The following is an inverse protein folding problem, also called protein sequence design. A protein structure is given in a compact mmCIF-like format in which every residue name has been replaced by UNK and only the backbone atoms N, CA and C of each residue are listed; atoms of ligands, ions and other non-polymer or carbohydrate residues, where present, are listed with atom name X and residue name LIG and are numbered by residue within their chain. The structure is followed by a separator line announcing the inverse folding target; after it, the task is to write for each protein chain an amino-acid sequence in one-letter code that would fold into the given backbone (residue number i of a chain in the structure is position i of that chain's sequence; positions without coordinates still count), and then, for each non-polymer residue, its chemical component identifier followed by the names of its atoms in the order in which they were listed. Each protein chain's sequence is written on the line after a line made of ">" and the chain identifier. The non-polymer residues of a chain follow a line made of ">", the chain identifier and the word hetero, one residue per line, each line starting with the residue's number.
data_IF_536832977092
#
_entry.id   IF_536832977092
#
_cell.length_a   1.000
_cell.length_b   1.000
_cell.length_c   1.000
_cell.angle_alpha   90.00
_cell.angle_beta   90.00
_cell.angle_gamma   90.00
#
_symmetry.space_group_name_H-M   'P 1'
#
loop_
_entity.id
_entity.type
_entity.pdbx_description
1 polymer ?
#
# COMPACT_ATOMS: atom_id res chain seq x y z
N UNK A 1 25.23 8.52 -29.16
CA UNK A 1 24.10 7.94 -29.91
C UNK A 1 23.11 8.65 -28.73
N UNK A 2 23.07 10.01 -28.63
CA UNK A 2 22.18 10.53 -27.29
C UNK A 2 20.50 10.08 -27.93
N UNK A 3 20.26 9.06 -27.32
CA UNK A 3 18.63 8.57 -27.33
C UNK A 3 17.89 9.57 -26.69
N UNK A 4 16.99 10.01 -27.53
CA UNK A 4 16.06 11.51 -27.65
C UNK A 4 15.29 11.15 -26.26
N UNK A 5 14.65 12.38 -25.44
CA UNK A 5 14.14 12.33 -24.53
C UNK A 5 12.48 11.46 -24.44
N UNK A 6 12.18 11.98 -26.04
CA UNK A 6 10.57 11.08 -26.41
C UNK A 6 10.84 9.96 -25.86
N UNK A 7 12.21 8.73 -26.66
CA UNK A 7 11.79 7.41 -25.98
C UNK A 7 11.91 6.93 -24.50
N UNK A 8 12.25 7.96 -23.43
CA UNK A 8 12.14 8.07 -21.74
C UNK A 8 10.78 8.09 -21.61
N UNK A 9 9.58 9.19 -22.22
CA UNK A 9 8.31 9.03 -22.17
C UNK A 9 7.21 8.06 -22.79
N UNK A 10 7.95 7.60 -23.55
CA UNK A 10 7.68 6.76 -24.50
C UNK A 10 7.45 4.99 -23.80
N UNK A 11 8.34 5.23 -22.66
CA UNK A 11 9.07 3.65 -22.53
C UNK A 11 8.12 4.10 -20.87
N UNK A 12 8.10 5.47 -20.06
CA UNK A 12 7.48 5.31 -19.09
C UNK A 12 5.64 5.22 -19.43
N UNK A 13 5.18 5.92 -20.20
CA UNK A 13 3.51 5.36 -20.32
C UNK A 13 3.44 4.02 -20.87
N UNK A 14 4.51 2.88 -21.86
CA UNK A 14 4.08 1.55 -21.77
C UNK A 14 4.44 1.07 -20.23
N UNK A 15 4.90 1.24 -19.69
CA UNK A 15 5.03 0.88 -18.42
C UNK A 15 3.86 1.16 -17.40
N UNK A 16 3.50 2.30 -17.60
CA UNK A 16 1.90 2.57 -16.80
C UNK A 16 1.10 1.41 -17.65
N UNK A 17 0.68 1.38 -18.73
CA UNK A 17 -0.44 0.47 -19.46
C UNK A 17 -0.07 -0.78 -18.74
N UNK A 18 1.21 -1.26 -18.99
CA UNK A 18 1.75 -2.67 -18.52
C UNK A 18 0.85 -3.38 -17.71
N UNK A 19 1.76 -2.02 -16.35
CA UNK A 19 1.47 -2.30 -15.14
C UNK A 19 -0.12 -2.19 -14.74
N UNK A 20 -0.98 -1.14 -15.53
CA UNK A 20 -2.33 -1.34 -15.08
C UNK A 20 -3.24 -2.35 -15.22
N UNK A 21 -2.73 -3.23 -16.80
CA UNK A 21 -3.08 -4.71 -16.87
C UNK A 21 -2.51 -5.59 -16.03
N UNK A 22 -1.53 -5.57 -14.87
CA UNK A 22 -1.36 -6.72 -13.94
C UNK A 22 -1.98 -6.30 -13.26
N UNK A 23 -2.73 -5.49 -12.60
CA UNK A 23 -3.95 -5.21 -11.17
C UNK A 23 -5.16 -5.22 -11.69
N UNK A 24 -5.47 -5.62 -13.17
CA UNK A 24 -6.96 -5.73 -13.42
C UNK A 24 -7.58 -7.11 -12.73
N UNK A 25 -6.48 -8.14 -12.39
CA UNK A 25 -6.75 -9.20 -12.38
C UNK A 25 -7.00 -9.42 -10.27
N UNK A 26 -6.10 -8.44 -9.76
CA UNK A 26 -6.05 -8.34 -9.10
C UNK A 26 -7.08 -8.52 -7.59
N UNK A 27 -7.09 -9.08 -6.12
CA UNK A 27 -7.99 -8.46 -5.54
C UNK A 27 -7.55 -7.28 -4.87
N UNK A 28 -8.94 -6.45 -4.49
CA UNK A 28 -8.49 -5.36 -3.81
C UNK A 28 -8.21 -5.73 -2.09
N UNK A 29 -7.51 -4.81 -1.53
CA UNK A 29 -7.10 -4.66 -0.17
C UNK A 29 -7.76 -3.03 0.69
N UNK A 30 -8.75 -3.68 1.41
CA UNK A 30 -9.46 -3.13 2.29
C UNK A 30 -9.20 -2.34 3.33
N UNK A 31 -8.62 -1.49 4.30
CA UNK A 31 -8.55 -0.51 5.05
C UNK A 31 -9.55 0.10 5.84
N UNK A 32 -10.23 -0.96 7.20
CA UNK A 32 -11.09 0.42 8.21
C UNK A 32 -10.41 0.26 9.11
N UNK A 33 -10.16 1.74 10.09
CA UNK A 33 -10.13 2.29 11.02
C UNK A 33 -11.38 2.44 11.89
N UNK A 34 -11.70 1.81 12.97
CA UNK A 34 -13.12 1.73 13.86
C UNK A 34 -12.41 1.41 15.14
N UNK A 35 -13.46 1.80 16.27
CA UNK A 35 -13.17 2.06 17.67
C UNK A 35 -12.01 1.44 18.41
N UNK A 36 -12.61 0.08 18.08
CA UNK A 36 -11.26 -0.95 18.45
C UNK A 36 -10.33 -1.42 17.88
N UNK A 37 -9.94 -0.58 16.91
CA UNK A 37 -8.54 -0.68 16.23
C UNK A 37 -8.88 -1.21 14.45
N UNK A 38 -8.15 -1.19 13.51
CA UNK A 38 -7.75 -1.36 12.37
C UNK A 38 -7.99 -2.55 11.99
N UNK A 39 -8.38 -3.10 10.83
CA UNK A 39 -8.87 -4.06 10.18
C UNK A 39 -8.20 -3.84 8.96
N UNK A 40 -7.25 -4.80 8.16
CA UNK A 40 -7.35 -4.87 6.98
C UNK A 40 -8.03 -6.38 6.28
N UNK A 41 -8.21 -6.22 5.24
CA UNK A 41 -9.12 -7.26 4.88
C UNK A 41 -8.62 -7.17 2.94
N UNK A 42 -8.67 -8.67 2.60
CA UNK A 42 -8.42 -9.19 1.47
C UNK A 42 -8.69 -10.16 0.97
N UNK A 43 -8.98 -10.69 -0.29
CA UNK A 43 -9.54 -12.28 -1.25
C UNK A 43 -8.14 -12.64 -1.28
N UNK A 44 -7.42 -14.21 -1.48
CA UNK A 44 -6.03 -14.34 -1.50
C UNK A 44 -6.49 -15.73 -1.70
N UNK A 45 -5.85 -16.38 -3.66
CA UNK A 45 -5.75 -17.41 -3.65
C UNK A 45 -4.86 -18.78 -3.32
N UNK A 46 -4.49 -18.23 -1.90
CA UNK A 46 -3.16 -19.22 -1.09
C UNK A 46 -2.14 -18.63 -0.58
N UNK A 47 -1.50 -17.36 -1.58
CA UNK A 47 -0.41 -16.95 -0.97
C UNK A 47 -0.86 -15.38 -0.15
N UNK A 48 -0.53 -15.12 1.07
CA UNK A 48 -0.41 -13.94 2.17
C UNK A 48 -0.49 -13.02 0.81
N UNK A 49 -1.36 -11.89 1.29
CA UNK A 49 -1.20 -10.69 0.99
C UNK A 49 -1.06 -9.64 2.05
N UNK A 50 -1.28 -9.69 3.88
CA UNK A 50 -1.46 -9.31 5.01
C UNK A 50 -0.51 -9.41 5.86
N UNK A 51 0.25 -8.64 6.27
CA UNK A 51 1.29 -9.04 6.81
C UNK A 51 1.49 -7.96 8.22
N UNK A 52 1.80 -8.37 8.99
CA UNK A 52 2.38 -7.62 10.45
C UNK A 52 4.17 -7.15 10.05
N UNK A 53 3.90 -5.84 10.36
CA UNK A 53 5.79 -5.30 9.92
C UNK A 53 5.87 -5.08 10.97
N UNK A 54 5.70 -4.25 12.26
CA UNK A 54 5.92 -4.00 13.34
C UNK A 54 5.19 -3.60 14.53
N UNK A 55 5.39 -3.18 15.59
CA UNK A 55 4.15 -3.24 16.55
C UNK A 55 2.93 -2.40 16.39
N UNK A 56 3.32 -1.41 15.93
CA UNK A 56 1.53 -1.30 15.15
C UNK A 56 1.84 -0.52 13.55
N UNK A 57 2.63 -1.17 12.80
CA UNK A 57 2.31 -1.06 11.48
C UNK A 57 2.02 -2.46 10.95
N UNK A 58 0.81 -2.26 10.28
CA UNK A 58 0.43 -3.86 9.00
C UNK A 58 1.03 -3.34 7.91
N UNK A 59 1.22 -4.33 6.60
CA UNK A 59 1.12 -4.00 5.05
C UNK A 59 0.01 -4.94 4.94
N UNK A 60 -0.65 -4.43 3.68
CA UNK A 60 -1.77 -5.34 2.90
C UNK A 60 -0.89 -4.63 1.31
N UNK A 61 -0.86 -5.85 0.76
CA UNK A 61 -0.36 -6.26 -0.49
C UNK A 61 -1.33 -6.28 -1.76
N UNK A 62 -0.83 -5.98 -3.30
CA UNK A 62 -1.49 -5.96 -4.82
C UNK A 62 -0.54 -6.13 -5.16
N UNK A 63 -0.68 -7.14 -6.00
CA UNK A 63 0.52 -7.50 -7.11
C UNK A 63 1.56 -8.71 -7.17
N UNK A 64 2.33 -8.44 -7.32
CA UNK A 64 3.24 -9.86 -7.89
C UNK A 64 3.73 -10.39 -6.55
N UNK A 65 3.74 -11.61 -5.83
CA UNK A 65 3.87 -12.08 -4.63
C UNK A 65 5.66 -11.91 -4.34
N UNK A 66 6.57 -12.04 -5.44
CA UNK A 66 8.16 -12.22 -5.09
C UNK A 66 8.22 -10.40 -4.38
N UNK A 67 7.72 -9.43 -5.39
CA UNK A 67 7.79 -7.89 -5.44
C UNK A 67 7.37 -7.77 -4.14
N UNK A 68 6.18 -7.64 -3.57
CA UNK A 68 5.15 -8.09 -2.32
C UNK A 68 6.54 -8.14 -1.29
N UNK A 69 7.05 -9.65 -1.10
CA UNK A 69 7.72 -10.09 0.02
C UNK A 69 8.73 -9.20 -0.41
N UNK A 70 9.63 -8.60 -1.39
CA UNK A 70 10.71 -7.85 -1.64
C UNK A 70 10.61 -6.47 -0.83
N UNK A 71 9.13 -6.29 -0.94
CA UNK A 71 9.08 -4.76 -0.31
C UNK A 71 8.90 -5.22 0.99
N UNK A 72 8.41 -6.19 1.67
CA UNK A 72 7.76 -6.74 3.05
C UNK A 72 9.31 -6.68 3.85
N UNK A 73 10.10 -7.51 3.07
CA UNK A 73 11.23 -7.31 3.79
C UNK A 73 12.28 -6.20 4.70
N UNK A 74 12.21 -5.48 2.71
CA UNK A 74 12.64 -3.98 3.15
C UNK A 74 11.86 -2.92 4.19
N UNK A 75 10.63 -3.30 4.38
CA UNK A 75 10.00 -2.64 5.24
C UNK A 75 10.32 -3.34 6.84
N UNK A 76 10.27 -4.58 7.04
CA UNK A 76 10.91 -4.81 8.58
C UNK A 76 11.88 -4.73 8.59
N UNK A 77 13.03 -4.88 7.72
CA UNK A 77 15.11 -4.13 8.08
C UNK A 77 14.60 -2.81 8.96
N UNK A 78 13.94 -1.80 7.49
CA UNK A 78 14.11 -0.22 8.14
C UNK A 78 13.31 -0.11 9.34
N UNK A 79 12.14 -1.17 9.49
CA UNK A 79 11.37 -0.43 10.95
C UNK A 79 12.11 -1.21 11.70
N UNK A 80 12.81 -1.91 11.95
CA UNK A 80 13.94 -2.67 13.23
C UNK A 80 15.30 -1.60 13.51
N UNK A 81 15.62 -1.12 12.13
CA UNK A 81 16.89 -0.36 12.71
C UNK A 81 16.43 1.17 13.01
N UNK A 82 15.22 1.44 12.46
CA UNK A 82 14.97 3.18 13.21
C UNK A 82 14.54 2.37 14.37
N UNK A 83 13.67 1.77 14.66
CA UNK A 83 13.40 1.24 16.84
C UNK A 83 14.64 0.96 17.35
N UNK A 84 15.70 0.62 16.61
CA UNK A 84 16.91 0.02 17.37
C UNK A 84 17.68 1.41 17.32
N UNK A 85 18.05 2.02 16.71
CA UNK A 85 18.80 3.12 16.67
C UNK A 85 17.99 4.79 17.70
N UNK A 86 16.53 4.67 17.37
CA UNK A 86 15.78 5.76 17.80
C UNK A 86 14.91 4.87 19.52
N UNK A 87 13.73 4.49 18.75
CA UNK A 87 12.76 4.36 19.63
C UNK A 87 11.70 3.69 18.86
N UNK A 88 10.57 2.81 19.50
CA UNK A 88 10.06 1.91 18.70
C UNK A 88 8.81 2.72 18.57
N UNK A 89 8.51 3.71 19.28
CA UNK A 89 7.58 5.00 19.10
C UNK A 89 7.65 5.60 17.71
N UNK A 90 9.17 5.91 17.18
CA UNK A 90 9.40 6.72 16.20
C UNK A 90 9.63 5.93 14.94
N UNK A 91 8.80 4.44 14.94
CA UNK A 91 8.72 3.96 13.66
C UNK A 91 7.28 4.43 12.78
N UNK A 92 6.89 4.84 12.51
CA UNK A 92 6.00 5.28 11.59
C UNK A 92 5.81 5.27 10.45
N UNK A 93 4.84 4.90 9.74
CA UNK A 93 4.13 4.45 8.67
C UNK A 93 4.26 5.85 7.54
N UNK A 94 4.15 7.47 7.91
CA UNK A 94 4.82 8.04 7.01
C UNK A 94 6.45 8.11 6.78
N UNK A 95 7.12 7.91 7.99
CA UNK A 95 8.66 7.87 8.19
C UNK A 95 9.18 6.48 6.81
N UNK A 96 8.19 5.24 6.97
CA UNK A 96 8.49 4.43 6.28
C UNK A 96 8.63 4.51 4.99
N UNK A 97 7.09 5.16 4.40
CA UNK A 97 6.99 5.10 3.25
C UNK A 97 7.80 6.22 2.57
N UNK A 98 7.87 7.80 3.26
CA UNK A 98 8.97 9.32 2.61
C UNK A 98 10.00 8.34 2.21
N UNK A 99 10.91 7.64 3.39
CA UNK A 99 11.98 7.72 3.44
C UNK A 99 12.80 6.77 2.51
N UNK A 100 11.66 5.92 2.54
CA UNK A 100 11.86 4.30 2.14
C UNK A 100 11.62 3.95 1.07
N UNK A 101 10.26 3.14 1.54
CA UNK A 101 9.49 2.61 0.01
C UNK A 101 9.31 3.45 -1.08
N UNK A 102 8.90 4.62 -0.95
CA UNK A 102 8.58 5.52 -2.20
C UNK A 102 9.34 5.49 -3.14
N UNK A 103 10.42 6.15 -2.45
CA UNK A 103 11.29 6.41 -3.26
C UNK A 103 12.14 5.07 -3.74
N UNK A 104 12.25 4.07 -3.13
CA UNK A 104 12.29 3.04 -3.92
C UNK A 104 11.96 2.45 -5.23
N UNK A 105 10.55 2.83 -4.87
CA UNK A 105 9.37 1.69 -5.86
C UNK A 105 9.51 2.88 -7.06
N UNK A 106 9.49 4.19 -6.72
CA UNK A 106 10.15 5.22 -7.76
C UNK A 106 11.47 4.78 -8.58
N UNK A 107 11.90 4.93 -7.89
CA UNK A 107 13.60 4.37 -8.89
C UNK A 107 13.62 3.73 -9.59
N UNK A 108 12.65 2.19 -9.21
CA UNK A 108 12.51 1.51 -9.61
C UNK A 108 11.72 1.45 -11.11
N UNK A 109 10.51 2.32 -10.96
CA UNK A 109 9.81 2.39 -12.28
C UNK A 109 10.28 3.64 -13.15
N UNK A 110 11.24 4.58 -12.75
CA UNK A 110 12.21 5.30 -13.33
C UNK A 110 13.24 4.79 -14.33
N UNK A 111 13.77 3.65 -13.93
CA UNK A 111 15.13 3.20 -14.23
C UNK A 111 14.70 1.93 -15.50
N UNK A 112 14.93 2.67 -16.74
CA UNK A 112 14.63 1.89 -18.03
C UNK A 112 15.16 0.35 -18.05
N UNK A 113 16.16 0.07 -17.74
CA UNK A 113 16.73 -1.36 -17.90
C UNK A 113 16.45 -2.03 -16.59
N UNK A 114 15.83 -1.63 -15.80
CA UNK A 114 14.95 -2.14 -14.55
C UNK A 114 13.70 -2.88 -14.46
N UNK A 115 13.73 -4.02 -13.97
CA UNK A 115 12.08 -3.86 -14.30
C UNK A 115 11.04 -3.39 -12.97
N UNK A 116 10.03 -2.49 -13.26
CA UNK A 116 9.48 -2.44 -12.00
C UNK A 116 8.96 -2.84 -11.08
N UNK A 117 8.49 -2.35 -10.07
CA UNK A 117 7.72 -3.87 -8.95
C UNK A 117 6.22 -3.75 -9.82
N UNK A 118 5.55 -4.90 -9.74
CA UNK A 118 4.78 -5.23 -9.86
C UNK A 118 4.04 -4.97 -8.48
N UNK A 119 3.60 -3.96 -7.92
CA UNK A 119 2.95 -4.25 -6.37
C UNK A 119 2.60 -2.76 -6.49
N UNK A 120 1.18 -2.47 -5.27
CA UNK A 120 0.46 -1.68 -5.02
C UNK A 120 0.50 -1.85 -3.65
N UNK A 121 0.61 -1.08 -2.65
CA UNK A 121 0.57 -1.25 -1.14
C UNK A 121 -0.32 -0.55 -0.27
N UNK A 122 -0.55 -1.01 0.96
CA UNK A 122 -1.39 0.09 1.82
C UNK A 122 -0.55 -0.66 3.03
N UNK A 123 0.23 0.55 3.49
CA UNK A 123 0.16 0.39 4.67
C UNK A 123 -0.18 1.24 6.03
N UNK A 124 -1.18 0.10 7.07
CA UNK A 124 -1.65 0.48 8.10
C UNK A 124 -0.82 1.29 9.37
N UNK A 125 -1.17 2.06 10.05
CA UNK A 125 -0.64 2.58 10.95
C UNK A 125 -1.62 2.49 12.38
N UNK A 126 -1.17 2.45 13.67
CA UNK A 126 -2.39 2.00 14.59
C UNK A 126 -1.78 3.11 15.64
N UNK A 127 -3.09 4.16 15.63
CA UNK A 127 -2.68 5.71 16.20
C UNK A 127 -2.12 5.48 17.89
N UNK A 128 -1.57 5.91 18.58
CA UNK A 128 -1.09 5.88 20.34
C UNK A 128 -2.59 6.73 20.75
N UNK A 129 -3.79 7.14 20.06
CA UNK A 129 -5.01 7.64 20.61
C UNK A 129 -5.51 6.98 19.68
N UNK A 130 -7.46 6.52 20.06
CA UNK A 130 -8.37 6.38 18.85
C UNK A 130 -8.68 7.42 18.41
N UNK A 131 -9.15 6.69 17.15
CA UNK A 131 -9.03 7.66 15.60
C UNK A 131 -8.33 8.26 15.31
N UNK A 132 -6.87 8.08 15.74
CA UNK A 132 -5.77 8.60 15.05
C UNK A 132 -5.12 7.55 14.17
N UNK A 133 -5.92 6.66 14.19
CA UNK A 133 -5.25 5.76 13.10
C UNK A 133 -4.74 6.31 11.67
N UNK A 134 -3.98 5.68 10.64
CA UNK A 134 -3.78 6.29 9.61
C UNK A 134 -3.11 4.98 8.25
N UNK A 135 -3.62 5.44 7.36
CA UNK A 135 -3.41 4.55 6.34
C UNK A 135 -2.10 5.07 4.72
N UNK A 136 -1.30 4.64 4.84
CA UNK A 136 -0.91 5.39 3.26
C UNK A 136 -1.14 4.28 2.36
N UNK A 137 -1.51 4.94 1.48
CA UNK A 137 -1.43 3.71 0.09
C UNK A 137 -0.52 4.50 -0.85
N UNK A 138 0.25 3.22 -1.65
CA UNK A 138 1.36 3.59 -2.24
C UNK A 138 1.36 2.80 -3.74
N UNK A 139 1.15 3.57 -4.88
CA UNK A 139 1.48 3.21 -6.17
C UNK A 139 2.84 2.60 -6.40
N UNK A 140 2.53 1.67 -8.10
CA UNK A 140 3.54 1.35 -8.24
C UNK A 140 4.51 1.87 -9.01
N UNK A 141 3.93 3.40 -8.90
CA UNK A 141 4.82 4.50 -9.64
C UNK A 141 5.78 5.56 -8.16
N UNK A 142 5.24 5.24 -7.23
CA UNK A 142 6.01 5.34 -5.57
C UNK A 142 5.32 6.96 -5.40
N UNK A 143 4.07 6.97 -5.88
CA UNK A 143 2.47 8.09 -5.89
C UNK A 143 2.37 7.49 -4.29
N UNK A 144 2.22 8.23 -3.33
CA UNK A 144 1.52 7.99 -2.28
C UNK A 144 0.52 9.05 -1.13
N UNK A 145 -0.43 8.24 -0.50
CA UNK A 145 -1.25 9.12 -0.24
C UNK A 145 -1.94 8.83 1.52
N UNK A 146 -1.79 9.42 2.34
CA UNK A 146 -2.34 9.35 3.30
C UNK A 146 -3.67 9.36 3.86
N UNK A 147 -4.40 8.62 4.08
CA UNK A 147 -5.57 8.36 4.52
C UNK A 147 -6.07 8.01 5.71
N UNK A 148 -7.08 8.89 6.20
CA UNK A 148 -7.74 8.24 7.61
C UNK A 148 -9.36 7.33 7.54
N UNK A 149 -9.40 6.52 8.32
CA UNK A 149 -10.65 5.96 8.88
C UNK A 149 -10.64 4.72 8.19
N UNK A 150 -11.05 4.90 6.58
CA UNK A 150 -11.08 4.36 5.41
C UNK A 150 -9.98 4.05 4.25
N UNK A 151 -9.46 3.12 3.84
CA UNK A 151 -8.29 3.05 2.67
C UNK A 151 -8.24 2.07 1.67
N UNK A 152 -8.77 1.79 0.66
CA UNK A 152 -8.73 0.91 -0.29
C UNK A 152 -7.07 1.04 -1.78
N UNK A 153 -7.10 -0.14 -1.71
CA UNK A 153 -6.21 -0.79 -3.17
C UNK A 153 -7.16 -1.54 -3.64
N UNK A 154 -7.30 -0.91 -5.32
CA UNK A 154 -7.76 -2.08 -6.12
C UNK A 154 -7.32 -1.56 -8.13
N UNK A 155 -7.37 -2.21 -8.68
CA UNK A 155 -7.12 -2.15 -9.86
C UNK A 155 -7.20 -0.30 -10.34
N UNK A 156 -7.89 0.54 -10.19
CA UNK A 156 -8.10 1.62 -10.91
C UNK A 156 -9.22 2.51 -9.32
N UNK A 157 -8.11 3.89 -9.58
CA UNK A 157 -8.84 4.59 -8.79
C UNK A 157 -10.28 4.43 -8.53
N UNK A 158 -11.48 4.47 -10.05
CA UNK A 158 -12.54 4.62 -10.28
C UNK A 158 -13.29 3.90 -8.99
N UNK A 159 -12.82 2.15 -9.12
CA UNK A 159 -13.33 1.01 -8.27
C UNK A 159 -12.44 1.55 -7.06
N UNK A 160 -11.92 2.22 -6.09
CA UNK A 160 -11.12 2.68 -5.25
C UNK A 160 -12.03 3.88 -4.42
N UNK A 161 -12.60 4.93 -5.17
CA UNK A 161 -13.43 5.99 -5.17
C UNK A 161 -15.12 5.35 -4.56
N UNK A 162 -15.50 4.30 -5.54
CA UNK A 162 -16.35 3.55 -5.23
C UNK A 162 -16.66 2.90 -4.02
N UNK A 163 -15.75 2.06 -3.46
CA UNK A 163 -15.79 1.42 -2.72
C UNK A 163 -15.61 1.89 -1.63
N UNK A 164 -14.67 3.34 -1.65
CA UNK A 164 -14.61 3.66 -0.46
C UNK A 164 -16.02 4.59 0.16
N UNK A 165 -16.88 5.10 -0.71
CA UNK A 165 -18.17 5.67 -1.25
C UNK A 165 -19.15 4.46 -0.47
N UNK A 166 -19.08 3.18 -0.71
CA UNK A 166 -20.18 2.32 0.03
C UNK A 166 -19.71 2.50 1.32
N UNK A 167 -18.54 1.96 2.03
CA UNK A 167 -17.66 2.20 3.25
C UNK A 167 -18.21 3.20 4.09
N UNK A 168 -18.49 4.42 3.28
CA UNK A 168 -18.88 5.52 4.33
C UNK A 168 -20.28 5.41 4.16
N UNK A 169 -21.11 4.86 3.38
CA UNK A 169 -22.58 4.97 3.98
C UNK A 169 -22.99 3.90 4.79
N UNK A 170 -22.01 3.00 4.89
CA UNK A 170 -22.39 1.64 6.20
C UNK A 170 -21.91 2.53 7.67
N UNK A 171 -22.53 2.83 8.27
CA UNK A 171 -22.38 3.42 9.50
C UNK A 171 -21.49 2.79 10.36
N UNK A 172 -20.27 1.80 10.03
CA UNK A 172 -19.09 1.20 10.31
C UNK A 172 -18.59 1.38 12.17
N UNK A 173 -19.21 1.28 13.26
CA UNK A 173 -18.82 1.31 14.51
C UNK A 173 -17.90 0.28 14.87
N UNK A 174 -18.33 -1.07 14.47
CA UNK A 174 -17.78 -2.53 15.47
C UNK A 174 -17.18 -3.14 14.14
N UNK A 175 -16.07 -3.65 14.29
CA UNK A 175 -15.36 -4.88 13.61
C UNK A 175 -16.35 -5.91 12.98
N UNK A 176 -17.24 -6.35 13.48
CA UNK A 176 -18.23 -7.34 12.95
C UNK A 176 -18.81 -6.39 12.15
N UNK A 177 -19.94 -5.06 11.98
CA UNK A 177 -20.40 -4.71 10.78
C UNK A 177 -19.48 -4.02 9.97
N UNK A 178 -17.69 -4.33 10.04
CA UNK A 178 -16.98 -4.07 8.90
C UNK A 178 -16.82 -5.49 8.35
N UNK A 179 -16.65 -6.97 8.61
CA UNK A 179 -17.01 -7.32 7.61
C UNK A 179 -17.74 -8.01 7.45
N UNK A 180 -18.87 -7.61 7.60
CA UNK A 180 -19.86 -7.90 6.91
C UNK A 180 -20.74 -6.96 5.74
N UNK A 181 -19.97 -5.71 5.85
CA UNK A 181 -19.94 -4.76 4.83
C UNK A 181 -19.02 -4.91 3.45
N UNK A 182 -17.77 -5.74 4.05
CA UNK A 182 -16.87 -6.02 3.20
C UNK A 182 -16.58 -7.11 2.48
N UNK A 183 -17.73 -8.33 2.74
CA UNK A 183 -17.72 -9.11 2.42
C UNK A 183 -19.00 -9.09 1.11
#
# INVERSE_FOLDING_TARGET
>A
MYEEPYRWIETIGNRRHYLDDQFKQGSPVIGVSCDTGVLLMTMSKGTPKLYEIYDRLALGGMGHPADLEKLRFNLLEMAHVEGFNRSPSDVTGSRMVKYGIAPMIKQAFEEVFKAPFIAKILLAELGQQAGKDKFLTINFDGTFEEKSRYAVLSASAAIEEEMISYLRQQSIASLEQVVDAAV
#
